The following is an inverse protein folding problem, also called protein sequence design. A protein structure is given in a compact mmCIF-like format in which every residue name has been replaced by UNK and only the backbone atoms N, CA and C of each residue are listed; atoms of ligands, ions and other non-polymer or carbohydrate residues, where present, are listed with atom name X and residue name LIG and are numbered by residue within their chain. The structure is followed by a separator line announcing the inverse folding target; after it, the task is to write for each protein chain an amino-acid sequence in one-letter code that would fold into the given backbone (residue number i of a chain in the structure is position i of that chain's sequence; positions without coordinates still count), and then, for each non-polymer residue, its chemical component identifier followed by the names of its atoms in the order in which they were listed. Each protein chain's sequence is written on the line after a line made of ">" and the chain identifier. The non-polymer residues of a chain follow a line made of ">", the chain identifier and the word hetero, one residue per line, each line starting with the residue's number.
data_IF_112628252061
#
_entry.id   IF_112628252061
#
_cell.length_a   1.000
_cell.length_b   1.000
_cell.length_c   1.000
_cell.angle_alpha   90.00
_cell.angle_beta   90.00
_cell.angle_gamma   90.00
#
_symmetry.space_group_name_H-M   'P 1'
#
loop_
_entity.id
_entity.type
_entity.pdbx_description
1 polymer ?
#
# COMPACT_ATOMS: atom_id res chain seq x y z
N UNK A 1 15.80 -24.55 28.69
CA UNK A 1 16.09 -24.56 27.13
C UNK A 1 14.77 -24.39 26.45
N UNK A 2 14.33 -23.73 25.77
CA UNK A 2 13.26 -23.73 25.07
C UNK A 2 13.46 -23.87 23.89
N UNK A 3 12.77 -25.10 23.37
CA UNK A 3 13.01 -25.37 21.61
C UNK A 3 12.69 -24.34 21.02
N UNK A 4 14.09 -23.26 20.22
CA UNK A 4 13.92 -22.52 18.92
C UNK A 4 12.67 -23.73 18.16
N UNK A 5 11.33 -24.35 18.06
CA UNK A 5 10.85 -23.99 17.27
C UNK A 5 10.79 -22.85 16.34
N UNK A 6 11.26 -23.48 14.99
CA UNK A 6 11.08 -22.28 14.03
C UNK A 6 9.57 -21.57 13.55
N UNK A 7 9.21 -20.86 14.25
CA UNK A 7 7.72 -20.22 14.21
C UNK A 7 7.30 -20.42 12.73
N UNK A 8 7.86 -19.51 11.69
CA UNK A 8 7.99 -19.62 10.38
C UNK A 8 7.07 -20.55 9.65
N UNK A 9 7.83 -21.69 10.49
CA UNK A 9 6.72 -23.33 9.65
C UNK A 9 5.91 -23.61 10.18
N UNK A 10 5.19 -23.19 11.37
CA UNK A 10 3.94 -23.24 11.83
C UNK A 10 2.64 -22.63 11.10
N UNK A 11 1.59 -23.48 10.95
CA UNK A 11 0.58 -22.18 10.06
C UNK A 11 0.03 -21.23 10.96
N UNK A 12 -0.67 -20.81 10.07
CA UNK A 12 -0.65 -18.63 11.12
C UNK A 12 -1.76 -19.22 12.30
N UNK A 13 -2.73 -20.12 12.15
CA UNK A 13 -3.36 -20.13 13.08
C UNK A 13 -2.43 -20.88 14.96
N UNK A 14 -1.84 -21.77 14.39
CA UNK A 14 -0.78 -22.01 15.40
C UNK A 14 0.11 -21.14 15.91
N UNK A 15 0.75 -20.29 15.11
CA UNK A 15 1.35 -19.59 15.41
C UNK A 15 0.54 -17.97 16.06
N UNK A 16 -0.98 -18.23 15.91
CA UNK A 16 -1.38 -16.86 16.44
C UNK A 16 -1.87 -17.71 18.32
N UNK A 17 -1.97 -18.98 18.22
CA UNK A 17 -2.64 -19.79 19.46
C UNK A 17 -1.31 -19.79 20.48
N UNK A 18 0.61 -19.59 19.75
CA UNK A 18 1.37 -19.33 20.60
C UNK A 18 1.41 -18.14 21.16
N UNK A 19 1.13 -16.90 20.45
CA UNK A 19 1.26 -15.67 20.75
C UNK A 19 -0.02 -15.66 21.56
N UNK A 20 -0.89 -16.15 21.51
CA UNK A 20 -2.00 -15.56 22.55
C UNK A 20 -1.36 -16.49 23.78
N UNK A 21 -0.59 -17.23 23.93
CA UNK A 21 -0.15 -18.06 25.11
C UNK A 21 0.87 -17.12 26.28
N UNK A 22 1.70 -16.16 24.95
CA UNK A 22 2.18 -15.41 25.38
C UNK A 22 2.15 -13.95 25.98
N UNK A 23 1.40 -13.62 25.33
CA UNK A 23 0.50 -12.09 25.90
C UNK A 23 -0.99 -12.51 26.86
N UNK A 24 -1.10 -14.02 27.39
CA UNK A 24 -2.37 -14.69 28.13
C UNK A 24 -3.07 -14.51 27.37
N UNK A 25 -4.50 -14.56 28.35
CA UNK A 25 -6.02 -15.19 28.11
C UNK A 25 -6.62 -13.83 26.82
N UNK A 26 -6.33 -12.89 27.26
CA UNK A 26 -7.00 -11.49 26.56
C UNK A 26 -6.24 -11.30 25.34
N UNK A 27 -4.99 -11.86 24.96
CA UNK A 27 -4.15 -11.74 23.74
C UNK A 27 -3.48 -10.47 23.84
N UNK A 28 -4.05 -9.54 25.38
CA UNK A 28 -2.96 -7.71 25.26
C UNK A 28 -2.30 -7.84 26.47
N UNK A 29 -1.29 -7.38 26.49
CA UNK A 29 -0.22 -6.73 27.24
C UNK A 29 0.10 -5.40 27.99
N UNK A 30 0.52 -4.96 28.69
CA UNK A 30 0.61 -3.42 28.56
C UNK A 30 2.29 -3.57 28.83
N UNK A 31 3.27 -2.43 28.13
CA UNK A 31 4.33 -2.30 28.07
C UNK A 31 4.59 -1.02 28.00
N UNK A 32 5.40 -0.90 29.10
CA UNK A 32 5.10 1.25 29.57
C UNK A 32 4.05 2.15 29.24
N UNK A 33 4.50 2.79 28.01
CA UNK A 33 3.13 3.70 27.42
C UNK A 33 2.67 3.37 26.34
N UNK A 34 2.64 1.63 25.67
CA UNK A 34 2.29 1.47 24.76
C UNK A 34 1.45 0.14 25.14
N UNK A 35 0.20 -0.12 24.26
CA UNK A 35 -0.63 -1.61 24.60
C UNK A 35 -0.27 -2.62 23.39
N UNK A 36 0.37 -3.71 23.82
CA UNK A 36 0.55 -5.15 22.79
C UNK A 36 -1.01 -5.43 22.60
N UNK A 37 -1.60 -6.04 21.37
CA UNK A 37 -2.47 -6.53 21.34
C UNK A 37 -3.04 -7.45 20.21
N UNK A 38 -3.14 -8.86 20.05
CA UNK A 38 -3.19 -9.66 18.74
C UNK A 38 -4.47 -9.03 18.61
N UNK A 39 -4.06 -8.44 17.20
CA UNK A 39 -5.04 -7.88 15.97
C UNK A 39 -6.01 -8.91 15.47
N UNK A 40 -7.46 -8.69 15.93
CA UNK A 40 -8.49 -9.55 15.51
C UNK A 40 -8.31 -9.83 13.95
N UNK A 41 -8.91 -11.56 13.41
CA UNK A 41 -9.15 -11.83 12.10
C UNK A 41 -10.09 -13.05 12.52
N UNK A 42 -10.36 -12.39 11.04
CA UNK A 42 -11.84 -13.62 10.60
C UNK A 42 -11.70 -14.41 9.39
N UNK A 43 -12.16 -15.02 9.43
CA UNK A 43 -12.24 -16.07 7.93
C UNK A 43 -12.43 -15.55 6.88
N UNK A 44 -11.83 -15.79 6.03
CA UNK A 44 -11.36 -15.12 4.25
C UNK A 44 -12.61 -14.52 3.82
N UNK A 45 -13.66 -15.97 3.83
CA UNK A 45 -15.29 -15.77 3.19
C UNK A 45 -15.76 -14.42 3.82
N UNK A 46 -15.56 -13.92 5.13
CA UNK A 46 -16.58 -12.63 5.40
C UNK A 46 -15.79 -11.62 5.15
N UNK A 47 -15.10 -11.68 3.94
CA UNK A 47 -14.68 -10.01 3.50
C UNK A 47 -15.98 -9.51 3.10
N UNK A 48 -16.62 -9.71 2.52
CA UNK A 48 -17.89 -8.77 2.10
C UNK A 48 -18.29 -7.85 3.09
N UNK A 49 -18.79 -8.68 4.09
CA UNK A 49 -19.36 -8.18 5.60
C UNK A 49 -18.82 -7.39 6.31
N UNK A 50 -17.36 -7.77 6.42
CA UNK A 50 -16.11 -6.69 6.83
C UNK A 50 -16.48 -5.54 6.14
N UNK A 51 -16.39 -5.62 4.70
CA UNK A 51 -16.22 -4.72 3.68
C UNK A 51 -17.55 -3.21 3.81
N UNK A 52 -18.65 -4.03 3.64
CA UNK A 52 -19.95 -3.56 4.11
C UNK A 52 -19.77 -2.69 5.17
N UNK A 53 -19.51 -3.09 5.71
CA UNK A 53 -19.53 -1.90 7.58
C UNK A 53 -18.46 -1.48 7.90
N UNK A 54 -16.89 -1.49 6.92
CA UNK A 54 -16.47 -0.40 6.96
C UNK A 54 -16.34 0.66 6.89
N UNK A 55 -16.15 1.07 8.43
CA UNK A 55 -15.84 2.64 8.20
C UNK A 55 -14.51 3.31 7.46
N UNK A 56 -14.67 3.69 6.46
CA UNK A 56 -13.75 3.94 5.45
C UNK A 56 -13.21 5.81 5.67
N UNK A 57 -13.76 6.39 6.99
CA UNK A 57 -13.22 7.60 7.98
C UNK A 57 -11.97 7.33 8.54
N UNK A 58 -11.82 5.68 9.41
CA UNK A 58 -11.25 4.98 9.95
C UNK A 58 -10.12 4.42 9.60
N UNK A 59 -10.45 3.24 8.37
CA UNK A 59 -9.89 2.37 8.33
C UNK A 59 -9.62 2.25 6.83
N UNK A 60 -8.48 2.03 5.83
CA UNK A 60 -7.52 2.08 4.91
C UNK A 60 -7.87 1.21 3.70
N UNK A 61 -8.50 -0.16 4.60
CA UNK A 61 -8.96 -1.48 3.60
C UNK A 61 -8.72 -2.40 4.28
N UNK A 62 -8.29 -3.36 3.74
CA UNK A 62 -7.91 -5.07 4.55
C UNK A 62 -7.19 -5.60 3.69
N UNK A 63 -6.33 -6.43 5.04
CA UNK A 63 -5.04 -7.70 4.74
C UNK A 63 -5.49 -8.76 4.55
N UNK A 64 -5.15 -9.46 3.67
CA UNK A 64 -5.87 -11.24 3.77
C UNK A 64 -4.13 -11.67 3.71
N UNK A 65 -3.77 -12.66 4.99
CA UNK A 65 -2.77 -13.58 5.39
C UNK A 65 -3.40 -15.01 4.99
N UNK A 66 -2.57 -15.72 4.61
CA UNK A 66 -2.66 -17.07 3.83
C UNK A 66 -3.04 -17.84 5.19
N UNK A 67 -3.62 -19.06 5.59
CA UNK A 67 -3.83 -19.46 6.49
C UNK A 67 -2.26 -20.64 6.55
N UNK A 68 -1.85 -21.03 5.62
CA UNK A 68 -0.42 -21.25 5.81
C UNK A 68 0.88 -21.35 6.88
N UNK A 69 1.80 -22.04 6.52
CA UNK A 69 3.36 -21.44 6.91
C UNK A 69 2.99 -20.28 6.21
N UNK A 70 4.62 -19.68 7.32
CA UNK A 70 4.95 -18.25 6.99
C UNK A 70 5.81 -18.34 5.96
N UNK A 71 5.07 -18.31 4.37
CA UNK A 71 5.63 -17.75 3.38
C UNK A 71 6.11 -16.40 2.88
N UNK A 72 5.79 -15.56 3.77
CA UNK A 72 6.13 -14.09 3.04
C UNK A 72 5.07 -13.64 2.65
N UNK A 73 4.63 -12.07 2.99
CA UNK A 73 3.80 -11.22 1.95
C UNK A 73 2.13 -11.29 2.91
N UNK A 74 1.59 -10.54 2.38
CA UNK A 74 0.27 -9.85 2.57
C UNK A 74 -0.51 -9.62 2.05
N UNK A 75 -1.55 -9.90 1.26
CA UNK A 75 -2.30 -9.37 0.18
C UNK A 75 -2.85 -8.31 0.94
N UNK A 76 -2.97 -6.60 0.16
CA UNK A 76 -3.53 -5.96 0.66
C UNK A 76 -4.54 -4.93 -0.49
N UNK A 77 -5.14 -5.08 0.32
CA UNK A 77 -6.83 -4.18 -0.47
C UNK A 77 -7.12 -2.94 0.35
N UNK A 78 -7.16 -1.86 -1.08
CA UNK A 78 -7.75 -0.30 -0.25
C UNK A 78 -8.73 -0.34 -0.98
N UNK A 79 -9.97 0.74 -1.51
CA UNK A 79 -11.02 0.94 -2.00
C UNK A 79 -10.10 1.75 -2.54
N UNK A 80 -10.70 2.16 -4.55
CA UNK A 80 -10.30 2.73 -5.56
C UNK A 80 -10.31 4.25 -5.15
N UNK A 81 -11.07 4.81 -4.12
CA UNK A 81 -11.37 6.11 -3.83
C UNK A 81 -10.24 6.73 -2.56
N UNK A 82 -9.63 5.53 -1.98
CA UNK A 82 -8.56 6.07 -0.69
C UNK A 82 -7.03 5.67 -1.34
N UNK A 83 -7.32 5.11 -2.83
CA UNK A 83 -5.49 4.67 -3.58
C UNK A 83 -5.25 6.13 -3.80
N UNK A 84 -4.00 6.29 -3.81
CA UNK A 84 -3.28 7.87 -4.03
C UNK A 84 -1.71 7.44 -3.85
N UNK A 85 -1.10 8.20 -4.88
CA UNK A 85 0.58 8.57 -4.64
C UNK A 85 1.00 9.51 -4.30
N UNK A 86 2.30 9.43 -3.82
CA UNK A 86 3.19 10.48 -3.23
C UNK A 86 4.05 10.52 -4.27
N UNK A 87 4.17 11.78 -4.84
CA UNK A 87 4.93 12.75 -5.71
C UNK A 87 5.93 13.33 -5.28
N UNK A 88 7.38 13.43 -5.89
CA UNK A 88 7.62 14.52 -6.08
C UNK A 88 7.18 15.59 -7.10
N UNK A 89 6.82 16.65 -6.69
CA UNK A 89 6.32 17.88 -7.60
C UNK A 89 7.22 18.93 -7.88
N UNK A 90 8.21 18.80 -8.98
CA UNK A 90 9.00 19.98 -9.69
C UNK A 90 7.88 20.86 -10.13
N UNK A 91 7.89 22.38 -10.16
CA UNK A 91 7.28 23.10 -11.03
C UNK A 91 7.36 23.52 -12.27
N UNK A 92 7.60 23.57 -13.33
CA UNK A 92 8.20 23.95 -14.44
C UNK A 92 7.56 25.19 -14.71
N UNK A 93 8.25 26.26 -15.27
CA UNK A 93 7.82 27.38 -15.17
C UNK A 93 7.61 28.12 -16.55
N UNK A 94 7.10 28.71 -16.91
CA UNK A 94 6.16 28.97 -18.47
C UNK A 94 7.22 29.82 -19.06
N UNK A 95 7.10 29.09 -20.43
CA UNK A 95 7.99 29.28 -21.47
C UNK A 95 6.95 30.27 -22.28
N UNK A 96 7.43 31.48 -23.39
CA UNK A 96 6.67 32.25 -24.05
C UNK A 96 5.36 31.67 -24.59
N UNK A 97 5.74 30.11 -25.20
CA UNK A 97 4.09 29.63 -26.18
C UNK A 97 4.01 28.07 -24.79
N UNK A 98 3.91 28.05 -24.02
CA UNK A 98 3.75 26.74 -23.07
C UNK A 98 2.85 27.47 -21.51
N UNK A 99 2.04 26.86 -21.02
CA UNK A 99 1.45 27.22 -19.90
C UNK A 99 2.63 26.34 -18.82
N UNK A 100 2.55 27.35 -17.68
CA UNK A 100 3.26 26.48 -16.04
C UNK A 100 2.13 25.52 -16.04
N UNK A 101 2.85 24.30 -15.60
CA UNK A 101 2.85 23.22 -15.17
C UNK A 101 3.65 22.32 -14.20
N UNK A 102 3.23 20.96 -13.61
CA UNK A 102 3.98 20.34 -12.85
C UNK A 102 4.45 19.40 -13.02
N UNK A 103 5.91 18.69 -13.46
CA UNK A 103 6.04 17.28 -13.22
C UNK A 103 5.99 16.23 -12.05
N UNK A 104 5.61 14.99 -12.59
CA UNK A 104 5.31 14.16 -11.21
C UNK A 104 6.67 13.45 -11.27
N UNK A 105 7.16 13.40 -10.23
CA UNK A 105 8.57 12.81 -10.49
C UNK A 105 8.46 11.61 -8.93
N UNK A 106 8.87 10.41 -9.47
CA UNK A 106 9.07 9.06 -8.70
C UNK A 106 10.34 8.50 -8.17
N UNK A 107 10.64 8.08 -7.29
CA UNK A 107 11.88 7.36 -6.89
C UNK A 107 12.44 6.14 -7.55
N UNK A 108 13.88 6.32 -7.60
CA UNK A 108 14.70 4.78 -8.41
C UNK A 108 15.29 4.30 -7.42
N UNK A 109 15.50 3.24 -7.60
CA UNK A 109 17.62 2.78 -7.07
C UNK A 109 18.34 3.76 -7.64
N UNK A 110 18.36 4.63 -8.77
CA UNK A 110 19.23 5.43 -9.15
C UNK A 110 18.86 6.75 -8.96
N UNK A 111 17.92 7.26 -8.74
CA UNK A 111 17.38 8.65 -7.93
C UNK A 111 15.95 8.66 -8.08
N UNK A 112 15.78 10.30 -8.75
CA UNK A 112 14.35 10.25 -9.03
C UNK A 112 14.06 10.36 -10.49
N UNK A 113 13.11 10.29 -10.93
CA UNK A 113 12.56 10.27 -12.37
C UNK A 113 11.40 10.56 -12.90
N UNK A 114 11.10 11.57 -13.89
CA UNK A 114 9.37 11.38 -14.47
C UNK A 114 8.74 10.59 -14.66
N UNK A 115 7.37 10.49 -13.73
CA UNK A 115 6.45 9.88 -14.19
C UNK A 115 6.31 9.40 -15.50
N UNK A 116 6.00 9.24 -16.17
CA UNK A 116 5.29 8.57 -17.53
C UNK A 116 5.13 9.55 -18.47
N UNK A 117 5.75 10.78 -18.26
CA UNK A 117 5.76 12.09 -18.68
C UNK A 117 4.75 12.94 -18.70
N UNK A 118 4.27 12.19 -17.07
CA UNK A 118 2.80 12.90 -16.88
C UNK A 118 2.92 14.17 -16.34
N UNK A 119 2.40 15.28 -16.62
CA UNK A 119 2.42 16.54 -16.32
C UNK A 119 0.73 17.10 -15.72
N UNK A 120 0.85 17.76 -14.40
CA UNK A 120 -0.02 18.30 -14.02
C UNK A 120 -0.25 19.49 -13.94
N UNK A 121 -1.68 20.33 -14.18
CA UNK A 121 -1.77 21.69 -13.62
C UNK A 121 -0.93 22.29 -12.92
N UNK A 122 -0.26 23.37 -12.73
CA UNK A 122 0.55 24.09 -12.41
C UNK A 122 -0.36 24.58 -11.25
N UNK A 123 0.14 24.65 -9.77
CA UNK A 123 -0.67 24.62 -8.32
C UNK A 123 0.35 25.93 -7.48
N UNK A 124 0.03 26.49 -7.54
CA UNK A 124 0.12 27.80 -7.24
C UNK A 124 0.91 27.88 -5.91
N UNK A 125 0.40 26.76 -4.95
CA UNK A 125 1.03 26.45 -3.57
C UNK A 125 2.42 25.62 -3.51
N UNK A 126 3.05 25.48 -5.23
CA UNK A 126 4.41 24.44 -5.14
C UNK A 126 5.37 25.93 -5.82
N UNK A 127 5.83 26.63 -4.64
CA UNK A 127 6.89 27.71 -4.74
C UNK A 127 7.97 26.88 -4.77
N UNK A 128 7.95 25.59 -4.99
CA UNK A 128 9.45 24.92 -4.56
C UNK A 128 9.33 23.09 -4.67
N UNK A 129 10.28 22.86 -5.15
CA UNK A 129 10.00 21.39 -4.85
C UNK A 129 9.90 20.59 -3.89
N UNK A 130 8.41 19.71 -3.58
CA UNK A 130 7.78 19.11 -2.63
C UNK A 130 7.21 17.71 -2.99
N UNK A 131 7.02 16.99 -1.54
CA UNK A 131 6.26 16.01 -1.83
C UNK A 131 4.42 16.28 -1.99
N UNK A 132 3.88 15.74 -2.61
CA UNK A 132 2.59 15.59 -2.39
C UNK A 132 1.68 14.64 -3.17
N UNK A 133 0.11 14.24 -2.17
CA UNK A 133 0.08 13.34 -2.60
C UNK A 133 -1.40 13.39 -3.70
N UNK A 134 -1.34 12.54 -4.98
CA UNK A 134 -2.34 12.63 -6.15
C UNK A 134 -3.43 11.50 -6.25
N UNK A 135 -4.17 11.58 -6.68
CA UNK A 135 -5.09 10.14 -7.27
C UNK A 135 -5.57 10.41 -8.32
N UNK A 136 -5.28 9.46 -9.34
CA UNK A 136 -5.91 9.68 -10.77
C UNK A 136 -7.71 9.38 -10.63
N UNK A 137 -8.33 10.26 -11.23
CA UNK A 137 -9.62 9.89 -11.52
C UNK A 137 -10.01 10.87 -13.00
N UNK A 138 -11.03 10.23 -13.31
CA UNK A 138 -11.71 10.51 -14.43
C UNK A 138 -10.37 11.07 -15.87
N UNK A 139 -9.41 9.75 -15.79
CA UNK A 139 -8.44 10.26 -17.11
C UNK A 139 -7.18 11.35 -16.49
N UNK A 140 -7.23 11.90 -15.23
CA UNK A 140 -6.46 13.17 -14.63
C UNK A 140 -5.94 12.99 -13.39
N UNK A 141 -4.71 13.09 -12.99
CA UNK A 141 -3.65 13.37 -11.36
C UNK A 141 -4.45 14.36 -11.18
N UNK A 142 -5.25 14.29 -9.74
CA UNK A 142 -6.00 15.47 -8.87
C UNK A 142 -4.62 15.29 -7.37
N UNK A 143 -4.31 16.91 -7.41
CA UNK A 143 -4.10 16.70 -6.16
C UNK A 143 -5.01 16.49 -4.83
N UNK A 144 -4.84 15.73 -3.72
CA UNK A 144 -5.34 15.77 -2.70
C UNK A 144 -4.58 16.58 -1.09
N UNK A 145 -3.31 16.04 -1.17
CA UNK A 145 -2.44 17.27 -0.20
C UNK A 145 -1.39 17.39 -0.44
N UNK A 146 -0.61 18.68 0.82
CA UNK A 146 0.84 18.32 0.73
C UNK A 146 1.31 17.24 1.72
N UNK A 147 2.69 16.91 1.77
CA UNK A 147 2.76 15.90 2.77
C UNK A 147 4.23 15.77 2.84
N UNK A 148 4.02 17.29 3.91
CA UNK A 148 5.46 17.72 4.61
C UNK A 148 6.07 16.53 5.68
N UNK A 149 5.54 15.73 5.89
CA UNK A 149 5.60 14.42 6.78
C UNK A 149 6.57 13.66 5.95
N UNK A 150 6.65 13.63 4.63
CA UNK A 150 7.49 12.72 3.50
C UNK A 150 8.54 13.82 3.04
N UNK A 151 9.83 12.86 3.15
CA UNK A 151 10.93 13.66 2.64
C UNK A 151 11.19 12.88 1.32
N UNK A 152 10.61 12.22 0.50
CA UNK A 152 10.72 10.94 -0.48
C UNK A 152 9.67 10.86 -1.13
N UNK A 153 9.60 10.44 -2.69
CA UNK A 153 8.29 10.03 -3.04
C UNK A 153 8.18 8.71 -2.78
N UNK A 154 6.94 8.10 -3.40
CA UNK A 154 6.87 6.85 -3.64
C UNK A 154 7.92 6.59 -4.89
N UNK A 155 8.20 5.20 -4.69
CA UNK A 155 9.47 4.47 -5.63
C UNK A 155 8.14 3.91 -6.77
N UNK A 156 8.90 4.13 -7.87
CA UNK A 156 8.84 3.76 -9.31
C UNK A 156 7.60 2.80 -9.37
N UNK A 157 7.94 1.68 -8.96
CA UNK A 157 7.28 0.42 -8.74
C UNK A 157 5.96 0.48 -8.00
N UNK A 158 6.08 1.07 -7.00
CA UNK A 158 4.86 1.16 -6.17
C UNK A 158 4.05 2.43 -6.70
N UNK A 159 4.30 3.42 -7.38
CA UNK A 159 3.89 4.07 -8.26
C UNK A 159 3.07 3.32 -9.39
N UNK A 160 4.10 3.01 -10.17
CA UNK A 160 3.02 1.88 -11.23
C UNK A 160 2.17 0.89 -10.52
N UNK A 161 2.27 -0.18 -9.83
CA UNK A 161 1.48 -0.63 -9.31
C UNK A 161 0.08 -0.28 -9.06
N UNK A 162 -0.12 1.13 -8.21
CA UNK A 162 -1.28 2.03 -7.80
C UNK A 162 -1.82 2.42 -8.74
N UNK A 163 -1.22 2.87 -10.08
CA UNK A 163 -1.71 3.82 -10.93
C UNK A 163 -2.54 2.89 -12.08
N UNK A 164 -2.03 1.71 -12.28
CA UNK A 164 -2.50 0.60 -12.83
C UNK A 164 -3.86 -0.23 -11.94
N UNK A 165 -3.88 0.17 -10.62
CA UNK A 165 -4.81 -0.54 -9.60
C UNK A 165 -5.68 1.13 -10.24
N UNK A 166 -5.92 2.39 -10.33
CA UNK A 166 -6.48 3.29 -10.25
C UNK A 166 -7.58 3.77 -11.55
N UNK A 167 -6.27 3.13 -12.48
CA UNK A 167 -7.20 2.91 -14.47
C UNK A 167 -8.20 1.85 -14.19
N UNK A 168 -7.89 0.81 -13.57
CA UNK A 168 -8.46 -0.46 -13.97
C UNK A 168 -10.49 -0.51 -13.44
N UNK A 169 -10.27 0.26 -12.13
CA UNK A 169 -11.56 0.32 -12.27
C UNK A 169 -12.05 -0.91 -11.23
N UNK A 170 -11.38 -1.97 -11.29
CA UNK A 170 -11.53 -3.53 -10.54
C UNK A 170 -10.62 -4.10 -10.28
N UNK A 171 -10.57 -4.68 -8.88
CA UNK A 171 -9.79 -4.85 -7.88
C UNK A 171 -9.20 -6.12 -8.40
N UNK A 172 -7.35 -6.13 -8.56
CA UNK A 172 -6.68 -7.48 -8.75
C UNK A 172 -6.21 -7.13 -7.32
N UNK A 173 -5.90 -8.35 -6.68
CA UNK A 173 -5.16 -8.84 -5.37
C UNK A 173 -4.10 -8.89 -5.68
N UNK A 174 -2.80 -8.24 -5.08
CA UNK A 174 -1.60 -8.33 -5.39
C UNK A 174 -0.82 -9.57 -4.03
N UNK A 175 -0.47 -9.99 -4.55
CA UNK A 175 0.30 -11.15 -4.07
C UNK A 175 1.81 -10.30 -3.76
N UNK A 176 2.50 -10.10 -2.15
CA UNK A 176 3.64 -9.39 -2.42
C UNK A 176 4.13 -10.43 -1.90
N UNK A 177 4.80 -11.77 -1.99
CA UNK A 177 5.27 -13.01 -1.52
C UNK A 177 6.74 -12.37 -1.35
N UNK A 178 7.85 -12.75 -0.97
CA UNK A 178 9.42 -13.34 -0.41
C UNK A 178 9.19 -14.64 -1.07
N UNK A 179 8.67 -14.89 -2.99
CA UNK A 179 8.79 -16.30 -3.16
C UNK A 179 10.57 -16.82 -3.25
N UNK A 180 11.36 -16.91 -3.10
CA UNK A 180 12.56 -17.76 -3.43
C UNK A 180 13.90 -16.99 -3.83
N UNK A 181 14.85 -17.16 -3.19
CA UNK A 181 16.06 -16.34 -3.58
C UNK A 181 16.59 -17.03 -4.67
N UNK A 182 15.31 -18.19 -5.65
CA UNK A 182 16.41 -18.78 -6.74
C UNK A 182 15.47 -17.68 -7.97
N UNK A 183 14.84 -16.82 -7.53
CA UNK A 183 13.61 -16.40 -8.87
C UNK A 183 14.14 -14.84 -8.27
N UNK A 184 14.85 -14.24 -8.67
CA UNK A 184 14.72 -13.03 -9.39
C UNK A 184 14.13 -12.16 -8.83
N UNK A 185 14.02 -11.34 -8.14
CA UNK A 185 13.28 -9.76 -8.02
C UNK A 185 12.09 -9.22 -8.58
N UNK A 186 11.32 -10.39 -8.73
CA UNK A 186 9.84 -9.59 -9.28
C UNK A 186 8.50 -10.68 -8.73
N UNK A 187 7.95 -9.76 -8.31
CA UNK A 187 6.47 -9.82 -7.44
C UNK A 187 5.89 -11.09 -8.94
N UNK A 188 5.19 -12.14 -8.39
CA UNK A 188 4.14 -12.76 -9.69
C UNK A 188 3.12 -12.10 -9.49
N UNK A 189 2.24 -11.46 -10.54
CA UNK A 189 1.12 -11.32 -10.76
C UNK A 189 0.31 -12.23 -10.83
N UNK A 190 -0.56 -12.77 -9.63
CA UNK A 190 -1.32 -13.83 -9.71
C UNK A 190 -2.80 -12.88 -10.36
N UNK A 191 -3.21 -12.76 -11.48
CA UNK A 191 -4.63 -12.38 -12.21
C UNK A 191 -5.31 -13.32 -11.43
N UNK A 192 -6.57 -12.51 -10.45
CA UNK A 192 -7.45 -13.42 -9.87
C UNK A 192 -8.71 -11.91 -10.28
N UNK A 193 -9.75 -12.37 -11.22
CA UNK A 193 -11.21 -11.51 -11.13
C UNK A 193 -11.77 -11.92 -10.42
N UNK A 194 -12.07 -10.80 -9.32
CA UNK A 194 -13.50 -10.88 -8.80
C UNK A 194 -14.64 -10.35 -9.73
N UNK A 195 -15.56 -10.97 -10.37
CA UNK A 195 -16.50 -10.48 -11.23
C UNK A 195 -17.50 -9.61 -9.91
N UNK A 196 -18.05 -8.96 -10.16
CA UNK A 196 -19.48 -8.17 -9.36
C UNK A 196 -20.65 -9.35 -9.73
N UNK A 197 -21.50 -10.06 -9.62
CA UNK A 197 -22.96 -10.88 -9.78
C UNK A 197 -23.97 -10.38 -8.92
#
# INVERSE_FOLDING_TARGET
>A
MVHNEVWIEKPFAARRAMLQTMLGPDGTVAVDKYRLQIIQTYPGGMYRELFGGLDLAVHDGVCFKLASVYAGGVIKFKPQKLQSIDFRVRPVEALPDREKHSVLIVGTRDGLVPFEDKRVPFHARFTKDCIAEYRYEAGQFEFVKLRPDKTKPNTEYVAKVTYADMQRGNYEVYYHGLLDEKLQNKPKIVQGSISQS
#
